data_IF_043209741475
#
_entry.id   IF_043209741475
#
_cell.length_a   1.000
_cell.length_b   1.000
_cell.length_c   1.000
_cell.angle_alpha   90.00
_cell.angle_beta   90.00
_cell.angle_gamma   90.00
#
_symmetry.space_group_name_H-M   'P 1'
#
loop_
_entity.id
_entity.type
_entity.pdbx_description
1 polymer ?
#
# COMPACT_ATOMS: atom_id res chain seq x y z
N UNK A 1 -10.47 -22.22 4.54
CA UNK A 1 -12.09 -21.22 4.18
C UNK A 1 -11.71 -19.61 4.16
N UNK A 2 -12.32 -19.12 3.12
CA UNK A 2 -12.44 -17.82 3.26
C UNK A 2 -13.85 -17.28 4.33
N UNK A 3 -13.41 -16.77 4.91
CA UNK A 3 -14.08 -16.12 6.49
C UNK A 3 -15.11 -15.36 6.24
N UNK A 4 -15.46 -14.20 4.72
CA UNK A 4 -15.70 -13.24 4.43
C UNK A 4 -17.17 -13.86 3.17
N UNK A 5 -18.13 -13.24 3.28
CA UNK A 5 -18.97 -13.30 2.40
C UNK A 5 -18.14 -12.30 1.28
N UNK A 6 -18.90 -12.92 0.10
CA UNK A 6 -18.88 -11.79 -1.04
C UNK A 6 -19.24 -10.49 -1.37
N UNK A 7 -20.61 -10.57 -0.34
CA UNK A 7 -20.72 -8.89 0.08
C UNK A 7 -19.80 -8.35 0.53
N UNK A 8 -18.95 -8.67 1.79
CA UNK A 8 -18.33 -8.16 2.30
C UNK A 8 -17.13 -8.00 2.02
N UNK A 9 -16.05 -8.64 0.88
CA UNK A 9 -15.38 -8.63 0.28
C UNK A 9 -15.42 -7.65 -0.71
N UNK A 10 -16.21 -7.42 -1.27
CA UNK A 10 -17.07 -5.74 -2.48
C UNK A 10 -16.49 -5.08 -1.68
N UNK A 11 -17.04 -4.58 -0.43
CA UNK A 11 -17.01 -3.43 0.28
C UNK A 11 -15.66 -3.18 1.11
N UNK A 12 -15.31 -4.32 1.36
CA UNK A 12 -13.31 -3.87 2.25
C UNK A 12 -12.82 -3.14 0.88
N UNK A 13 -12.70 -4.07 -0.27
CA UNK A 13 -12.38 -3.37 -1.99
C UNK A 13 -12.48 -1.91 -2.28
N UNK A 14 -14.04 -1.87 -1.96
CA UNK A 14 -14.22 -0.80 -2.51
C UNK A 14 -13.74 0.51 -1.80
N UNK A 15 -13.33 0.09 -0.04
CA UNK A 15 -12.95 1.21 0.58
C UNK A 15 -11.16 1.16 0.51
N UNK A 16 -10.77 0.28 -0.57
CA UNK A 16 -9.16 1.02 -0.36
C UNK A 16 -9.37 1.86 -1.27
N UNK A 17 -8.89 2.91 -0.76
CA UNK A 17 -8.12 4.13 -1.79
C UNK A 17 -6.77 4.29 -1.97
N UNK A 18 -6.78 4.60 -3.37
CA UNK A 18 -4.73 4.61 -3.92
C UNK A 18 -4.66 5.92 -3.19
N UNK A 19 -5.06 6.37 -2.41
CA UNK A 19 -4.34 7.88 -1.37
C UNK A 19 -4.42 7.82 -0.14
N UNK A 20 -3.90 8.73 0.65
CA UNK A 20 -3.96 8.47 1.95
C UNK A 20 -4.24 7.24 2.86
N UNK A 21 -3.71 6.13 2.53
CA UNK A 21 -3.90 4.72 3.38
C UNK A 21 -3.38 5.23 4.67
N UNK A 22 -3.92 4.31 5.62
CA UNK A 22 -3.45 4.19 6.57
C UNK A 22 -1.88 4.19 7.10
N UNK A 23 -1.27 3.64 6.35
CA UNK A 23 0.16 3.49 6.60
C UNK A 23 0.78 4.96 5.80
N UNK A 24 0.43 5.67 4.86
CA UNK A 24 0.87 6.72 4.53
C UNK A 24 0.41 7.56 5.54
N UNK A 25 -0.52 8.28 6.50
CA UNK A 25 -1.12 9.01 7.16
C UNK A 25 -0.41 8.57 8.17
N UNK A 26 0.09 7.61 8.89
CA UNK A 26 1.02 6.92 10.16
C UNK A 26 2.33 7.91 9.53
N UNK A 27 2.90 7.42 8.87
CA UNK A 27 4.61 7.88 8.03
C UNK A 27 4.03 9.41 8.25
N UNK A 28 3.64 10.10 7.77
CA UNK A 28 2.75 11.67 7.70
C UNK A 28 3.00 12.55 9.08
N UNK A 29 2.37 11.36 9.85
CA UNK A 29 2.44 12.08 11.68
C UNK A 29 3.51 11.65 11.97
N UNK A 30 4.84 10.50 11.65
CA UNK A 30 5.75 10.54 12.21
C UNK A 30 7.09 11.65 11.79
N UNK A 31 6.64 11.62 10.57
CA UNK A 31 7.56 13.26 9.85
C UNK A 31 7.18 14.27 10.47
N UNK A 32 5.96 14.64 10.49
CA UNK A 32 5.76 15.50 11.11
C UNK A 32 6.32 15.89 12.42
N UNK A 33 5.91 14.92 13.66
CA UNK A 33 6.08 15.17 14.47
C UNK A 33 7.60 14.66 14.93
N UNK A 34 8.44 14.81 13.97
CA UNK A 34 9.74 14.90 13.91
C UNK A 34 10.16 15.86 13.67
N UNK A 35 9.53 16.91 13.33
CA UNK A 35 9.75 18.44 13.09
C UNK A 35 10.22 18.57 11.57
N UNK A 36 10.20 17.38 10.71
CA UNK A 36 10.88 17.79 9.17
C UNK A 36 9.49 18.01 8.33
N UNK A 37 9.24 19.30 7.27
CA UNK A 37 8.65 19.50 6.21
C UNK A 37 8.59 18.82 5.13
N UNK A 38 7.60 18.48 4.64
CA UNK A 38 7.45 17.33 3.40
C UNK A 38 6.17 18.24 2.44
N UNK A 39 6.63 17.72 1.53
CA UNK A 39 5.73 17.95 0.61
C UNK A 39 4.99 16.40 -0.22
N UNK A 40 3.96 16.97 -0.67
CA UNK A 40 2.69 15.68 -1.14
C UNK A 40 2.68 15.94 -2.74
N UNK A 41 3.79 14.86 -2.86
CA UNK A 41 4.10 15.08 -4.56
C UNK A 41 4.27 13.98 -4.67
N UNK A 42 3.86 13.56 -6.34
CA UNK A 42 4.66 11.93 -7.09
C UNK A 42 5.99 11.97 -6.69
N UNK A 43 6.61 11.24 -5.62
CA UNK A 43 6.74 9.83 -4.87
C UNK A 43 5.87 10.07 -3.30
N UNK A 44 4.89 9.66 -2.79
CA UNK A 44 4.05 9.63 -1.43
C UNK A 44 4.41 10.66 -0.69
N UNK A 45 5.55 10.87 -0.12
CA UNK A 45 6.44 11.82 0.60
C UNK A 45 7.60 12.39 0.10
N UNK A 46 8.03 13.73 -0.02
CA UNK A 46 9.62 14.55 -0.29
C UNK A 46 9.86 15.33 0.70
N UNK A 47 10.85 15.12 1.16
CA UNK A 47 11.87 15.50 1.83
C UNK A 47 12.83 16.54 1.40
N UNK A 48 11.95 17.71 0.78
CA UNK A 48 13.33 18.36 -0.32
C UNK A 48 14.66 19.02 0.24
N UNK A 49 14.32 19.59 1.77
CA UNK A 49 15.75 19.47 2.16
C UNK A 49 16.55 19.00 2.25
N UNK A 50 16.79 17.63 2.88
CA UNK A 50 17.46 16.19 2.91
C UNK A 50 17.22 15.31 1.35
N UNK A 51 16.44 16.04 0.49
CA UNK A 51 16.47 15.13 -0.96
C UNK A 51 16.60 13.55 -0.78
N UNK A 52 15.53 13.65 0.01
CA UNK A 52 14.53 11.99 0.33
C UNK A 52 13.28 11.71 -0.35
N UNK A 53 13.11 10.95 -0.89
CA UNK A 53 11.87 10.27 -0.82
C UNK A 53 11.26 9.00 -0.32
N UNK A 54 10.28 9.14 0.17
CA UNK A 54 9.40 8.21 1.08
C UNK A 54 8.70 7.58 0.30
N UNK A 55 8.65 6.22 -0.18
CA UNK A 55 7.52 5.65 -1.21
C UNK A 55 6.86 4.51 0.15
N UNK A 56 5.27 4.31 -0.01
CA UNK A 56 4.67 3.66 1.40
C UNK A 56 4.30 2.40 0.28
N UNK A 57 4.91 1.54 0.17
CA UNK A 57 3.84 0.48 -0.15
C UNK A 57 3.15 -0.70 -0.06
N UNK A 58 1.86 -1.13 0.24
CA UNK A 58 1.09 -2.03 0.63
C UNK A 58 1.88 -3.65 0.43
N UNK A 59 2.22 -4.18 1.15
CA UNK A 59 3.06 -5.66 1.10
C UNK A 59 2.17 -6.78 0.41
N UNK A 60 0.55 -6.28 0.34
CA UNK A 60 0.09 -7.42 -0.44
C UNK A 60 0.16 -7.19 -1.84
N UNK A 61 0.37 -5.88 -2.37
CA UNK A 61 0.31 -5.12 -3.96
C UNK A 61 2.04 -5.51 -4.28
N UNK A 62 2.24 -5.47 -3.45
CA UNK A 62 4.32 -5.75 -3.46
C UNK A 62 4.96 -7.07 -3.55
N UNK A 63 3.99 -7.97 -3.09
CA UNK A 63 4.39 -9.28 -3.02
C UNK A 63 5.77 -9.66 -2.51
N UNK A 64 5.47 -8.96 -1.58
CA UNK A 64 6.74 -8.68 0.10
C UNK A 64 6.52 -10.43 0.73
N UNK A 65 7.62 -10.73 0.71
CA UNK A 65 7.55 -11.99 1.76
C UNK A 65 7.71 -12.27 2.90
N UNK A 66 6.35 -11.31 3.55
CA UNK A 66 6.35 -11.02 5.04
C UNK A 66 4.74 -11.40 4.98
N UNK A 67 4.08 -11.81 6.45
CA UNK A 67 3.14 -13.13 6.37
C UNK A 67 1.72 -11.67 6.09
N UNK A 68 1.85 -10.50 5.83
CA UNK A 68 1.09 -9.54 5.29
C UNK A 68 1.24 -9.76 3.87
N UNK A 69 2.25 -10.38 3.16
CA UNK A 69 2.21 -10.19 1.50
C UNK A 69 1.46 -11.52 1.34
N UNK A 70 1.14 -12.22 1.68
CA UNK A 70 1.04 -13.36 1.06
C UNK A 70 -0.29 -13.41 0.25
N UNK A 71 -0.77 -14.31 -1.14
CA UNK A 71 -1.49 -13.73 -1.80
C UNK A 71 -2.64 -14.43 -1.11
N UNK A 72 -4.02 -14.21 -1.05
CA UNK A 72 -5.38 -15.26 -1.03
C UNK A 72 -5.03 -16.42 -1.68
N UNK A 73 -5.65 -17.15 -0.98
CA UNK A 73 -5.71 -18.71 -1.84
C UNK A 73 -6.92 -18.56 -3.06
N UNK A 74 -7.74 -17.71 -3.12
CA UNK A 74 -8.88 -17.60 -3.45
C UNK A 74 -8.60 -16.31 -4.49
N UNK A 75 -9.22 -16.88 -6.07
CA UNK A 75 -8.94 -16.08 -7.37
C UNK A 75 -7.12 -16.01 -7.68
N UNK A 76 -6.38 -16.72 -7.19
CA UNK A 76 -4.73 -16.82 -7.19
C UNK A 76 -4.40 -16.75 -8.62
N UNK A 77 -4.80 -16.96 -9.92
CA UNK A 77 -4.71 -16.25 -11.04
C UNK A 77 -4.77 -14.95 -11.20
N UNK A 78 -5.97 -14.59 -10.99
CA UNK A 78 -6.04 -13.16 -11.02
C UNK A 78 -5.37 -12.38 -10.14
N UNK A 79 -4.57 -12.60 -9.64
CA UNK A 79 -3.68 -11.92 -8.37
C UNK A 79 -2.38 -11.85 -8.62
N UNK A 80 -2.08 -13.51 -9.39
CA UNK A 80 -0.68 -13.66 -10.25
C UNK A 80 -0.32 -12.69 -11.23
N UNK A 81 -1.74 -12.89 -12.09
CA UNK A 81 -1.55 -11.51 -13.14
C UNK A 81 -1.11 -10.45 -12.67
N UNK A 82 -1.92 -9.61 -11.87
CA UNK A 82 -1.55 -8.63 -11.62
C UNK A 82 -0.68 -8.00 -10.66
N UNK A 83 0.61 -9.14 -10.07
CA UNK A 83 1.33 -8.92 -9.50
C UNK A 83 2.72 -8.87 -10.47
N UNK A 84 2.53 -9.64 -11.36
CA UNK A 84 3.19 -9.88 -12.61
C UNK A 84 3.45 -8.67 -13.42
N UNK A 85 2.24 -8.07 -13.16
CA UNK A 85 1.71 -6.82 -14.03
C UNK A 85 2.64 -5.37 -13.12
N UNK A 86 2.79 -5.29 -11.83
CA UNK A 86 3.36 -4.69 -11.02
C UNK A 86 4.74 -4.72 -11.53
N UNK A 87 5.37 -6.32 -10.47
CA UNK A 87 6.94 -6.68 -11.21
C UNK A 87 7.60 -6.15 -12.19
N UNK A 88 7.03 -5.95 -13.30
CA UNK A 88 7.12 -5.65 -14.33
C UNK A 88 7.58 -3.50 -14.56
N UNK A 89 7.02 -2.96 -13.15
CA UNK A 89 7.27 -1.25 -13.36
C UNK A 89 8.33 -1.23 -12.72
#
# INVERSE_FOLDING_TARGET
MDTRTPEQHRRIMRSVGSKHTGPEMAVRRLVHGLGYRYRLHLPDLVLARHKVAIFVHGCLWHGHRCSKGRLPKTRLDFWVCEACRLAAR
#
